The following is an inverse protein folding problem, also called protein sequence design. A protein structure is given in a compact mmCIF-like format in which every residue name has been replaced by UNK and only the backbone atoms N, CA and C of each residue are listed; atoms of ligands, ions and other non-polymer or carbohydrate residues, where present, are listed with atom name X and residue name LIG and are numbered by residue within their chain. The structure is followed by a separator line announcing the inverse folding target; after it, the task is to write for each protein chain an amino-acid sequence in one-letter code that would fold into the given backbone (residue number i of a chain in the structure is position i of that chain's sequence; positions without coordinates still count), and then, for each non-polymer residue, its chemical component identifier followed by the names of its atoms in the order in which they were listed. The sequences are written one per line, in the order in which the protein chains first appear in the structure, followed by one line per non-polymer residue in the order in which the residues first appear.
data_IF_272606751289
#
_entry.id   IF_272606751289
#
_cell.length_a   1.000
_cell.length_b   1.000
_cell.length_c   1.000
_cell.angle_alpha   90.00
_cell.angle_beta   90.00
_cell.angle_gamma   90.00
#
_symmetry.space_group_name_H-M   'P 1'
#
loop_
_entity.id
_entity.type
_entity.pdbx_description
1 polymer ?
#
# COMPACT_ATOMS: atom_id res chain seq x y z
N UNK A 1 19.99 -44.51 7.82
CA UNK A 1 19.41 -43.39 8.56
C UNK A 1 19.62 -42.06 8.40
N UNK A 2 18.28 -41.57 7.27
CA UNK A 2 18.15 -40.42 7.13
C UNK A 2 17.44 -39.34 7.52
N UNK A 3 18.28 -38.66 8.76
CA UNK A 3 17.61 -37.15 9.73
C UNK A 3 17.11 -36.24 8.36
N UNK A 4 15.36 -36.34 8.50
CA UNK A 4 14.58 -35.45 8.05
C UNK A 4 15.34 -34.10 9.24
N UNK A 5 15.91 -33.29 8.76
CA UNK A 5 16.31 -31.79 8.96
C UNK A 5 15.04 -31.50 8.78
N UNK A 6 13.59 -31.44 9.52
CA UNK A 6 12.82 -29.83 9.22
C UNK A 6 13.15 -29.16 9.91
N UNK A 7 13.77 -28.02 9.22
CA UNK A 7 14.12 -26.95 9.52
C UNK A 7 12.91 -26.28 9.83
N UNK A 8 12.88 -26.06 11.12
CA UNK A 8 11.14 -25.38 11.58
C UNK A 8 11.52 -23.67 11.11
N UNK A 9 10.88 -23.51 9.75
CA UNK A 9 11.12 -22.03 9.57
C UNK A 9 10.58 -21.11 10.68
N UNK A 10 11.46 -20.02 11.00
CA UNK A 10 11.18 -19.25 12.21
C UNK A 10 9.78 -18.24 11.29
N UNK A 11 8.84 -18.63 12.34
CA UNK A 11 7.45 -17.78 12.21
C UNK A 11 7.34 -16.46 13.05
N UNK A 12 6.85 -15.69 12.17
CA UNK A 12 6.50 -14.22 12.10
C UNK A 12 5.50 -14.05 13.55
N UNK A 13 5.83 -13.34 13.86
CA UNK A 13 4.64 -12.96 15.09
C UNK A 13 4.95 -11.78 15.72
N UNK A 14 4.39 -10.76 15.23
CA UNK A 14 4.27 -9.51 15.93
C UNK A 14 3.65 -9.49 17.38
N UNK A 15 4.37 -9.12 18.46
CA UNK A 15 4.90 -8.58 19.81
C UNK A 15 3.14 -7.64 20.14
N UNK A 16 2.83 -6.63 19.22
CA UNK A 16 1.89 -5.40 19.58
C UNK A 16 2.68 -4.75 20.58
N UNK A 17 3.66 -4.25 19.80
CA UNK A 17 4.72 -3.17 21.04
C UNK A 17 5.06 -2.04 20.64
N UNK A 18 4.21 -1.77 19.43
CA UNK A 18 3.85 -0.40 18.79
C UNK A 18 5.19 0.57 18.46
N UNK A 19 6.07 -0.45 18.43
CA UNK A 19 7.47 0.34 17.88
C UNK A 19 7.23 0.90 16.48
N UNK A 20 6.44 0.33 15.47
CA UNK A 20 6.71 0.76 14.01
C UNK A 20 5.66 1.64 14.25
N UNK A 21 4.60 1.81 15.03
CA UNK A 21 3.28 2.70 15.29
C UNK A 21 3.73 4.04 15.95
N UNK A 22 5.13 4.52 16.40
CA UNK A 22 5.71 5.42 17.57
C UNK A 22 6.01 6.29 16.48
N UNK A 23 6.51 5.91 15.39
CA UNK A 23 7.22 7.07 13.79
C UNK A 23 6.27 6.25 13.03
N UNK A 24 5.26 7.15 12.15
CA UNK A 24 4.56 6.50 11.10
C UNK A 24 5.14 7.30 9.98
N UNK A 25 5.48 8.25 9.65
CA UNK A 25 6.16 9.27 8.99
C UNK A 25 7.54 8.85 7.97
N UNK A 26 7.37 9.72 6.90
CA UNK A 26 8.45 9.59 6.11
C UNK A 26 9.11 7.89 5.81
N UNK A 27 8.56 6.72 6.35
CA UNK A 27 9.01 5.68 6.29
C UNK A 27 8.73 5.31 4.72
N UNK A 28 9.29 5.46 4.21
CA UNK A 28 9.72 5.41 2.49
C UNK A 28 11.18 4.86 2.12
N UNK A 29 11.30 3.51 1.47
CA UNK A 29 12.66 3.23 1.14
C UNK A 29 13.15 4.39 -0.10
N UNK A 30 14.80 4.34 -0.20
CA UNK A 30 15.41 5.56 -0.23
C UNK A 30 14.80 5.79 -1.67
N UNK A 31 15.11 4.70 -2.37
CA UNK A 31 15.01 4.70 -4.19
C UNK A 31 13.22 5.31 -4.60
N UNK A 32 12.34 4.76 -3.82
CA UNK A 32 11.03 5.28 -3.98
C UNK A 32 10.82 6.71 -3.56
N UNK A 33 11.68 7.05 -1.95
CA UNK A 33 11.46 8.59 -1.58
C UNK A 33 12.58 9.68 -2.76
N UNK A 34 13.43 9.47 -3.85
CA UNK A 34 14.21 9.68 -4.95
C UNK A 34 13.02 9.70 -5.74
N UNK A 35 12.66 8.85 -6.23
CA UNK A 35 12.00 8.90 -7.61
C UNK A 35 10.05 9.60 -6.94
N UNK A 36 9.61 9.58 -5.78
CA UNK A 36 8.67 10.87 -5.65
C UNK A 36 9.37 11.91 -5.76
N UNK A 37 10.28 12.58 -5.21
CA UNK A 37 10.80 13.99 -5.44
C UNK A 37 11.31 14.60 -6.66
N UNK A 38 11.65 13.71 -7.50
CA UNK A 38 12.22 14.03 -8.82
C UNK A 38 10.80 14.17 -9.42
N UNK A 39 9.71 13.05 -9.84
CA UNK A 39 9.00 13.05 -10.83
C UNK A 39 7.45 13.24 -10.04
N UNK A 40 7.16 12.77 -8.91
CA UNK A 40 5.54 12.55 -8.48
C UNK A 40 5.09 14.48 -8.17
N UNK A 41 6.13 15.15 -8.22
CA UNK A 41 5.94 16.75 -7.70
C UNK A 41 4.99 17.46 -8.90
N UNK A 42 4.65 16.65 -10.05
CA UNK A 42 3.71 17.51 -10.81
C UNK A 42 4.14 17.07 -12.44
N UNK A 43 5.48 16.10 -12.95
CA UNK A 43 5.49 15.92 -13.85
C UNK A 43 4.80 14.43 -14.74
N UNK A 44 4.37 13.47 -13.36
CA UNK A 44 3.52 12.24 -13.79
C UNK A 44 2.15 12.88 -14.07
N UNK A 45 1.14 12.10 -14.35
CA UNK A 45 -0.02 12.00 -14.34
C UNK A 45 -0.33 12.05 -12.74
N UNK A 46 0.04 11.28 -12.00
CA UNK A 46 -0.58 11.49 -10.64
C UNK A 46 0.17 12.00 -10.04
N UNK A 47 -0.59 13.14 -9.24
CA UNK A 47 0.14 14.26 -8.52
C UNK A 47 0.56 13.41 -7.17
N UNK A 48 1.84 14.04 -6.63
CA UNK A 48 2.21 13.65 -4.91
C UNK A 48 1.49 15.35 -4.18
N UNK A 49 0.62 14.94 -2.83
CA UNK A 49 0.02 16.11 -2.90
C UNK A 49 0.55 16.55 -1.39
N UNK A 50 1.05 15.77 -0.55
CA UNK A 50 1.99 15.78 0.47
C UNK A 50 3.70 15.05 0.30
N UNK A 51 4.92 16.41 1.07
CA UNK A 51 6.13 15.97 0.81
C UNK A 51 6.10 14.29 1.50
N UNK A 52 7.42 13.76 1.41
CA UNK A 52 7.71 12.36 1.31
C UNK A 52 7.91 12.35 3.08
N UNK A 53 8.47 13.43 3.71
CA UNK A 53 8.57 13.54 5.71
C UNK A 53 7.45 13.21 6.08
N UNK A 54 6.27 13.76 5.44
CA UNK A 54 5.14 13.77 5.73
C UNK A 54 3.84 12.76 5.22
N UNK A 55 4.52 12.01 5.04
CA UNK A 55 3.44 10.59 4.23
C UNK A 55 3.48 9.55 5.50
N UNK A 56 2.88 9.55 5.70
CA UNK A 56 2.07 8.14 6.24
C UNK A 56 2.02 6.41 5.30
N UNK A 57 1.49 5.20 5.56
CA UNK A 57 1.37 4.78 4.55
C UNK A 57 0.00 5.37 3.54
N UNK A 58 0.08 4.76 2.83
CA UNK A 58 -1.23 5.36 1.86
C UNK A 58 -2.37 3.87 2.05
N UNK A 59 -3.35 4.75 1.89
CA UNK A 59 -4.92 3.87 2.01
C UNK A 59 -5.63 3.97 0.86
N UNK A 60 -6.13 2.86 0.20
CA UNK A 60 -7.08 3.11 -1.14
C UNK A 60 -7.88 3.54 -0.66
N UNK A 61 -9.14 4.48 -1.82
CA UNK A 61 -10.37 4.91 -1.46
C UNK A 61 -10.89 3.76 -0.38
N UNK A 62 -11.13 2.41 -1.01
CA UNK A 62 -12.26 1.91 -0.08
C UNK A 62 -11.06 1.32 1.05
N UNK A 63 -10.20 1.55 1.39
CA UNK A 63 -9.65 1.30 2.84
C UNK A 63 -9.89 2.25 3.50
N UNK A 64 -9.80 3.60 2.73
CA UNK A 64 -9.93 5.37 3.72
C UNK A 64 -11.41 5.28 4.02
N UNK A 65 -12.25 4.71 3.46
CA UNK A 65 -13.65 5.03 3.78
C UNK A 65 -13.89 4.01 4.97
N UNK A 66 -13.53 2.73 4.81
CA UNK A 66 -13.40 2.11 6.43
C UNK A 66 -12.57 2.34 6.99
N UNK A 67 -11.68 2.92 7.74
CA UNK A 67 -11.05 3.70 7.84
C UNK A 67 -11.59 4.69 9.13
N UNK A 68 -11.83 5.56 8.31
CA UNK A 68 -12.75 6.71 8.69
C UNK A 68 -14.27 5.52 9.61
N UNK A 69 -15.08 4.75 9.55
CA UNK A 69 -15.70 4.24 9.93
C UNK A 69 -15.11 3.83 11.80
N UNK A 70 -14.00 3.09 11.69
CA UNK A 70 -13.21 2.33 12.71
C UNK A 70 -13.15 3.73 13.34
N UNK A 71 -12.56 4.79 12.94
CA UNK A 71 -11.96 5.80 13.81
C UNK A 71 -13.17 6.21 14.64
N UNK A 72 -14.55 6.63 14.17
CA UNK A 72 -15.33 6.97 14.95
C UNK A 72 -15.66 5.92 16.22
N UNK A 73 -15.53 4.43 15.53
CA UNK A 73 -15.34 3.25 16.73
C UNK A 73 -15.27 3.39 18.00
N UNK A 74 -14.08 3.97 17.53
CA UNK A 74 -13.38 4.18 19.11
C UNK A 74 -12.70 5.60 19.24
N UNK A 75 -13.20 6.51 18.74
CA UNK A 75 -13.15 7.89 18.76
C UNK A 75 -11.84 8.22 19.09
N UNK A 76 -11.42 8.25 17.90
CA UNK A 76 -9.82 8.87 17.39
C UNK A 76 -10.20 9.55 16.26
N UNK A 77 -9.33 10.66 15.49
CA UNK A 77 -9.09 11.29 14.94
C UNK A 77 -8.02 10.47 13.81
N UNK A 78 -8.13 10.39 12.92
CA UNK A 78 -7.43 9.93 12.01
C UNK A 78 -6.77 10.68 10.95
N UNK A 79 -7.42 11.85 11.30
CA UNK A 79 -6.87 13.09 10.03
C UNK A 79 -6.26 12.51 8.59
N UNK A 80 -7.94 11.58 8.16
CA UNK A 80 -7.30 10.78 6.67
C UNK A 80 -7.68 12.04 5.46
N UNK A 81 -6.73 12.45 4.48
CA UNK A 81 -6.40 13.46 4.02
C UNK A 81 -5.95 12.50 2.49
N UNK A 82 -6.25 13.36 1.32
CA UNK A 82 -5.92 12.80 -0.17
C UNK A 82 -4.34 12.67 -0.23
N UNK A 83 -3.86 11.67 -0.40
CA UNK A 83 -2.73 11.43 -0.44
C UNK A 83 -1.93 11.68 -2.31
N UNK A 84 -2.62 11.30 -3.06
CA UNK A 84 -2.17 11.33 -4.83
C UNK A 84 -3.44 11.38 -5.26
N UNK A 85 -3.46 12.66 -6.13
CA UNK A 85 -4.52 12.24 -6.70
C UNK A 85 -4.21 12.89 -8.80
N UNK A 86 -4.86 12.54 -9.40
CA UNK A 86 -4.93 13.10 -10.92
C UNK A 86 -6.00 14.40 -10.62
N UNK A 87 -5.25 15.70 -11.62
CA UNK A 87 -6.08 16.44 -11.91
C UNK A 87 -6.72 16.80 -13.17
N UNK A 88 -8.11 16.27 -13.73
CA UNK A 88 -8.36 15.60 -14.90
C UNK A 88 -9.38 16.64 -15.80
N UNK A 89 -8.64 17.52 -16.92
CA UNK A 89 -8.58 18.30 -17.60
C UNK A 89 -9.90 18.30 -18.17
N UNK A 90 -11.03 17.06 -18.65
CA UNK A 90 -12.40 17.16 -19.06
C UNK A 90 -13.22 17.51 -18.36
N UNK A 91 -12.66 16.56 -17.16
CA UNK A 91 -14.04 17.03 -15.65
C UNK A 91 -14.01 18.11 -15.01
N UNK A 92 -12.49 18.82 -15.21
CA UNK A 92 -11.88 19.23 -13.79
C UNK A 92 -12.47 19.11 -12.55
N UNK A 93 -12.11 17.62 -12.93
CA UNK A 93 -12.03 16.82 -10.81
C UNK A 93 -10.79 16.72 -10.93
N UNK A 94 -11.02 16.43 -9.63
CA UNK A 94 -9.49 15.68 -8.41
C UNK A 94 -9.67 14.48 -8.51
N UNK A 95 -9.27 13.44 -8.99
CA UNK A 95 -9.29 12.13 -9.10
C UNK A 95 -8.91 11.39 -8.03
N UNK A 96 -9.29 11.36 -6.67
CA UNK A 96 -8.27 10.93 -5.51
C UNK A 96 -7.85 9.63 -5.71
N UNK A 97 -6.15 9.00 -5.72
CA UNK A 97 -5.73 7.68 -5.78
C UNK A 97 -5.98 6.74 -4.75
N UNK A 98 -5.33 7.37 -3.47
CA UNK A 98 -5.11 7.33 -2.29
C UNK A 98 -4.90 8.10 -1.25
N UNK A 99 -5.78 7.83 -0.09
CA UNK A 99 -5.41 8.73 1.14
C UNK A 99 -4.29 8.37 2.04
N UNK A 100 -3.67 8.49 3.25
CA UNK A 100 -2.82 8.96 4.11
C UNK A 100 -3.61 9.71 5.55
N UNK A 101 -3.13 8.82 6.59
CA UNK A 101 -3.39 9.32 7.74
C UNK A 101 -2.61 10.42 8.29
N UNK A 102 -3.10 11.85 7.87
CA UNK A 102 -2.81 12.96 8.53
C UNK A 102 -2.65 12.95 9.96
N UNK A 103 -2.00 12.25 11.17
CA UNK A 103 -1.69 11.92 12.33
C UNK A 103 -0.84 13.50 12.62
N UNK A 104 -1.33 14.61 13.53
CA UNK A 104 -1.23 15.51 14.00
C UNK A 104 0.74 15.37 14.75
N UNK A 105 0.89 14.44 14.78
CA UNK A 105 2.14 13.86 15.76
C UNK A 105 2.40 12.96 15.09
N UNK A 106 3.75 12.20 14.80
CA UNK A 106 4.25 11.45 14.29
C UNK A 106 4.08 10.21 14.55
N UNK A 107 3.45 9.52 15.71
CA UNK A 107 2.64 8.11 16.42
C UNK A 107 1.43 7.77 15.72
N UNK A 108 1.11 6.96 15.41
CA UNK A 108 -0.02 6.45 15.19
C UNK A 108 -0.84 7.07 15.73
N UNK A 109 -2.56 7.43 15.32
CA UNK A 109 -3.49 7.63 16.37
C UNK A 109 -4.29 6.55 17.00
N UNK A 110 -4.22 5.43 16.69
CA UNK A 110 -4.58 4.18 17.46
C UNK A 110 -3.35 3.43 18.35
N UNK A 111 -2.07 4.63 18.60
CA UNK A 111 -1.59 4.09 19.67
C UNK A 111 -1.86 4.65 21.18
N UNK A 112 -2.03 3.70 21.77
CA UNK A 112 -2.90 4.00 23.10
C UNK A 112 -1.95 3.26 24.52
N UNK A 113 -1.25 3.73 25.32
CA UNK A 113 -0.33 2.95 26.02
C UNK A 113 0.56 2.11 25.58
N UNK A 114 1.58 2.34 24.95
CA UNK A 114 2.28 1.69 23.58
C UNK A 114 1.57 0.55 22.74
N UNK A 115 0.43 0.57 22.91
CA UNK A 115 0.10 -1.05 21.79
C UNK A 115 -1.09 -0.22 20.93
N UNK A 116 -1.35 -0.73 20.12
CA UNK A 116 -2.77 -0.60 19.07
C UNK A 116 -3.91 -1.10 19.78
N UNK A 117 -4.84 0.38 19.99
CA UNK A 117 -5.92 0.37 20.45
C UNK A 117 -7.39 -0.76 19.70
N UNK A 118 -6.68 -1.07 18.17
CA UNK A 118 -7.42 -2.18 17.70
C UNK A 118 -6.58 -3.11 17.16
N UNK A 119 -5.99 -3.74 17.82
CA UNK A 119 -4.69 -4.97 16.97
C UNK A 119 -6.00 -6.49 16.81
N UNK A 120 -6.50 -6.56 18.01
CA UNK A 120 -6.79 -7.87 17.69
C UNK A 120 -8.32 -7.93 17.08
N UNK A 121 -9.01 -6.47 16.88
CA UNK A 121 -10.37 -5.74 16.04
C UNK A 121 -10.50 -5.88 14.93
N UNK A 122 -9.66 -5.03 15.15
CA UNK A 122 -9.33 -4.30 13.32
C UNK A 122 -7.59 -4.30 12.70
N UNK A 123 -7.16 -4.84 12.89
CA UNK A 123 -5.57 -4.53 12.27
C UNK A 123 -5.33 -4.34 11.18
N UNK A 124 -5.39 -3.07 11.58
CA UNK A 124 -5.68 -2.03 9.59
C UNK A 124 -5.36 -2.78 9.20
N UNK A 125 -6.36 -2.68 7.70
CA UNK A 125 -5.70 -2.49 5.85
C UNK A 125 -4.62 -1.79 5.84
N UNK A 126 -4.08 -1.06 6.79
CA UNK A 126 -2.49 -0.53 6.64
C UNK A 126 -1.77 -1.08 7.44
N UNK A 127 -1.74 -1.48 8.50
CA UNK A 127 -1.02 -2.18 9.06
C UNK A 127 -0.99 -3.66 8.46
N UNK A 128 -1.66 -4.41 7.67
CA UNK A 128 -1.71 -5.64 7.45
C UNK A 128 -0.68 -6.66 6.54
N UNK A 129 -0.13 -5.10 6.11
CA UNK A 129 1.04 -5.23 4.98
C UNK A 129 2.39 -5.40 5.64
N UNK A 130 2.58 -5.07 7.51
CA UNK A 130 3.54 -5.12 8.00
C UNK A 130 4.18 -6.27 8.39
N UNK A 131 5.53 -6.82 8.24
CA UNK A 131 6.35 -5.43 8.32
C UNK A 131 6.90 -5.52 7.13
N UNK A 132 6.13 -5.85 5.79
CA UNK A 132 6.76 -5.66 4.32
C UNK A 132 6.45 -4.19 3.53
N UNK A 133 7.67 -3.80 3.43
CA UNK A 133 7.25 -2.51 3.05
C UNK A 133 6.81 -2.64 1.44
N UNK A 134 7.55 -3.54 0.60
CA UNK A 134 6.64 -4.25 -0.70
C UNK A 134 7.24 -5.98 -0.99
N UNK A 135 6.58 -6.20 -2.06
CA UNK A 135 6.86 -7.45 -1.88
C UNK A 135 8.09 -7.89 -2.93
N UNK A 136 8.46 -9.35 -2.85
CA UNK A 136 9.75 -10.08 -3.99
C UNK A 136 8.94 -9.54 -5.25
N UNK A 137 7.88 -9.33 -5.63
CA UNK A 137 7.37 -9.31 -7.20
C UNK A 137 7.75 -7.83 -7.83
N UNK A 138 8.03 -6.49 -6.88
CA UNK A 138 7.78 -5.86 -7.72
C UNK A 138 9.90 -4.90 -7.82
N UNK A 139 10.49 -6.10 -7.41
CA UNK A 139 11.80 -5.94 -8.54
C UNK A 139 12.41 -5.96 -9.70
N UNK A 140 12.36 -5.24 -10.36
CA UNK A 140 12.44 -5.35 -12.11
C UNK A 140 14.43 -5.54 -11.91
N UNK A 141 14.94 -5.11 -11.00
CA UNK A 141 16.10 -4.71 -11.37
C UNK A 141 17.61 -5.94 -10.68
N UNK A 142 17.29 -7.03 -10.15
CA UNK A 142 17.83 -8.01 -9.67
C UNK A 142 18.78 -7.85 -8.81
N UNK A 143 19.15 -6.99 -8.07
CA UNK A 143 20.77 -6.46 -7.61
C UNK A 143 20.35 -6.30 -5.52
N UNK A 144 19.24 -6.03 -5.11
CA UNK A 144 18.96 -5.78 -3.54
C UNK A 144 17.81 -6.16 -3.11
N UNK A 145 17.48 -7.54 -3.76
CA UNK A 145 15.87 -8.21 -3.15
C UNK A 145 15.78 -8.11 -1.96
N UNK A 146 16.57 -7.98 -0.68
CA UNK A 146 16.25 -8.17 0.80
C UNK A 146 16.18 -6.50 1.28
N UNK A 147 17.12 -5.68 0.66
CA UNK A 147 17.67 -4.60 1.50
C UNK A 147 16.46 -3.90 1.65
N UNK A 148 15.38 -4.06 0.80
CA UNK A 148 14.23 -2.98 0.78
C UNK A 148 12.51 -3.72 0.87
N UNK A 149 12.59 -4.89 1.17
CA UNK A 149 11.51 -5.95 1.86
C UNK A 149 10.57 -5.40 2.94
N UNK A 150 11.47 -5.50 3.94
CA UNK A 150 10.85 -4.97 5.07
C UNK A 150 11.39 -3.73 5.95
N UNK A 151 10.36 -3.41 6.95
CA UNK A 151 10.40 -1.89 7.54
C UNK A 151 10.98 -2.78 8.77
N UNK A 152 11.31 -1.40 9.49
CA UNK A 152 12.28 -1.84 11.14
C UNK A 152 10.87 -2.54 12.17
N UNK A 153 10.75 -3.85 12.10
CA UNK A 153 10.84 -5.08 13.45
C UNK A 153 11.35 -5.52 13.98
N UNK A 154 11.95 -5.57 15.22
CA UNK A 154 12.56 -6.28 16.37
C UNK A 154 11.86 -7.87 15.88
N UNK A 155 10.78 -7.97 15.51
CA UNK A 155 10.32 -9.60 15.44
C UNK A 155 11.04 -10.34 13.87
N UNK A 156 11.21 -9.52 13.54
CA UNK A 156 12.28 -9.75 12.23
C UNK A 156 14.01 -10.17 12.33
N UNK A 157 14.45 -9.90 13.36
CA UNK A 157 15.74 -10.16 13.75
C UNK A 157 15.79 -11.63 13.95
N UNK A 158 15.48 -12.74 14.17
CA UNK A 158 15.51 -14.24 13.68
C UNK A 158 14.61 -14.54 12.19
N UNK A 159 13.99 -13.98 11.29
CA UNK A 159 13.67 -14.46 10.45
C UNK A 159 14.70 -13.74 9.06
N UNK A 160 14.85 -12.80 8.94
CA UNK A 160 15.81 -11.76 7.99
C UNK A 160 17.28 -12.45 7.83
N UNK A 161 17.95 -13.24 8.59
CA UNK A 161 19.05 -14.01 8.23
C UNK A 161 18.67 -14.94 7.12
N UNK A 162 17.27 -15.81 7.41
CA UNK A 162 16.94 -17.35 6.96
C UNK A 162 16.55 -16.53 5.66
N UNK A 163 15.98 -15.48 5.26
CA UNK A 163 15.34 -15.25 4.29
C UNK A 163 16.19 -15.79 2.80
N UNK A 164 16.11 -17.01 2.18
CA UNK A 164 17.24 -17.03 0.54
C UNK A 164 17.32 -15.97 -0.30
N UNK A 165 18.00 -16.30 -1.06
CA UNK A 165 18.34 -15.16 -2.26
C UNK A 165 18.16 -15.36 -3.12
N UNK A 166 17.77 -17.06 -3.42
CA UNK A 166 17.18 -17.53 -4.56
C UNK A 166 15.71 -16.97 -4.55
N UNK A 167 14.70 -16.60 -5.89
CA UNK A 167 13.54 -15.88 -5.90
C UNK A 167 12.36 -16.76 -5.48
N UNK A 168 12.59 -18.62 -6.19
CA UNK A 168 11.71 -19.47 -5.74
C UNK A 168 11.50 -19.74 -4.12
N UNK A 169 12.42 -19.79 -3.68
CA UNK A 169 12.71 -20.65 -2.33
C UNK A 169 12.55 -19.33 -1.39
N UNK A 170 12.84 -18.18 -1.60
CA UNK A 170 12.15 -16.46 -1.35
C UNK A 170 10.68 -16.99 -0.51
N UNK A 171 10.01 -16.73 -2.25
CA UNK A 171 8.34 -16.85 -2.33
C UNK A 171 7.91 -18.02 -1.22
N UNK A 172 8.25 -19.04 -1.21
CA UNK A 172 8.22 -20.71 -0.39
C UNK A 172 8.07 -20.33 1.17
N UNK A 173 9.62 -19.77 1.26
CA UNK A 173 10.22 -19.39 2.93
C UNK A 173 8.75 -18.29 3.33
N UNK A 174 8.80 -17.27 2.41
CA UNK A 174 7.91 -16.10 2.96
C UNK A 174 6.53 -16.44 3.88
N UNK A 175 6.16 -17.25 2.09
CA UNK A 175 4.45 -18.05 2.46
C UNK A 175 4.48 -18.66 3.75
N UNK A 176 5.31 -19.40 3.76
CA UNK A 176 5.58 -20.18 5.36
C UNK A 176 6.03 -19.31 6.77
N UNK A 177 6.87 -18.54 6.66
CA UNK A 177 7.31 -17.75 7.42
C UNK A 177 5.99 -16.35 7.84
N UNK A 178 5.44 -15.98 7.32
CA UNK A 178 4.14 -15.23 7.48
C UNK A 178 2.92 -15.74 7.48
N UNK A 179 2.83 -16.88 8.49
CA UNK A 179 1.32 -17.75 8.80
C UNK A 179 0.17 -16.38 8.96
N UNK A 180 0.11 -15.27 9.14
CA UNK A 180 -0.68 -14.06 9.77
C UNK A 180 -1.19 -13.14 8.65
N UNK A 181 -0.26 -14.01 7.41
CA UNK A 181 -1.19 -13.54 5.78
C UNK A 181 -0.58 -11.98 5.58
N UNK A 182 0.52 -11.58 6.35
CA UNK A 182 1.33 -10.44 6.13
C UNK A 182 1.99 -10.68 4.68
N UNK A 183 2.56 -11.20 4.18
CA UNK A 183 3.25 -11.30 2.88
C UNK A 183 1.65 -12.00 2.01
N UNK A 184 1.01 -12.23 2.06
CA UNK A 184 -0.22 -12.15 1.11
C UNK A 184 -0.70 -10.83 0.97
N UNK A 185 -0.76 -10.10 1.83
CA UNK A 185 -1.30 -8.59 1.74
C UNK A 185 -0.41 -7.95 1.17
N UNK A 186 1.32 -8.08 1.05
CA UNK A 186 2.09 -7.29 0.06
C UNK A 186 2.38 -7.93 -0.72
N UNK A 187 1.97 -8.64 -1.08
CA UNK A 187 1.48 -9.30 -2.57
C UNK A 187 0.75 -8.51 -3.44
N UNK A 188 -0.52 -8.98 -2.43
CA UNK A 188 -1.82 -8.11 -3.18
C UNK A 188 -1.66 -6.56 -3.39
N UNK A 189 -1.03 -5.95 -2.47
CA UNK A 189 -1.11 -4.28 -2.55
C UNK A 189 0.12 -4.31 -3.88
N UNK A 190 1.07 -4.92 -4.26
CA UNK A 190 1.74 -4.61 -5.41
C UNK A 190 0.84 -5.10 -6.52
N UNK A 191 -0.04 -6.20 -6.76
CA UNK A 191 -1.01 -5.74 -7.66
C UNK A 191 -2.04 -4.94 -7.61
N UNK A 192 -2.61 -4.52 -6.96
CA UNK A 192 -3.51 -3.26 -6.33
C UNK A 192 -2.71 -2.05 -6.85
N UNK A 193 -1.66 -1.83 -6.98
CA UNK A 193 -0.51 -0.83 -7.63
C UNK A 193 -0.37 -1.07 -8.92
N UNK A 194 0.00 -2.31 -9.50
CA UNK A 194 -0.22 -2.46 -10.42
C UNK A 194 -1.24 -1.89 -11.62
N UNK A 195 -2.36 -2.56 -11.23
CA UNK A 195 -3.77 -2.57 -11.15
C UNK A 195 -3.94 -1.06 -11.54
N UNK A 196 -4.04 -0.34 -10.78
CA UNK A 196 -4.25 1.01 -10.48
C UNK A 196 -3.25 1.72 -11.84
N UNK A 197 -2.38 1.50 -11.76
CA UNK A 197 -1.29 2.22 -13.02
C UNK A 197 -1.49 2.13 -13.94
N UNK A 198 -2.19 0.43 -14.74
CA UNK A 198 -2.47 0.32 -16.09
C UNK A 198 -4.15 0.36 -16.18
N UNK A 199 -5.09 0.61 -15.27
CA UNK A 199 -6.07 1.29 -15.51
C UNK A 199 -6.35 2.68 -15.26
N UNK A 200 -4.70 3.76 -15.12
CA UNK A 200 -4.81 4.96 -15.57
C UNK A 200 -4.08 5.02 -16.93
N UNK A 201 -3.08 4.17 -17.12
CA UNK A 201 -2.80 4.21 -18.49
C UNK A 201 -4.06 4.00 -19.66
N UNK A 202 -4.98 3.12 -19.50
CA UNK A 202 -5.95 2.68 -20.35
C UNK A 202 -7.04 3.68 -20.30
N UNK A 203 -7.29 4.84 -19.10
CA UNK A 203 -8.65 5.43 -18.96
C UNK A 203 -7.36 6.48 -20.14
N UNK A 204 -6.33 6.58 -19.83
CA UNK A 204 -5.38 8.01 -20.82
C UNK A 204 -5.47 7.99 -22.67
N UNK A 205 -5.44 6.34 -22.65
CA UNK A 205 -5.26 5.95 -24.36
C UNK A 205 -7.08 5.87 -24.40
N UNK A 206 -7.58 6.00 -23.67
CA UNK A 206 -8.95 5.66 -24.17
C UNK A 206 -10.10 7.21 -23.82
N UNK A 207 -8.93 8.70 -23.35
CA UNK A 207 -9.28 9.63 -23.84
C UNK A 207 -10.26 9.81 -22.46
N UNK A 208 -10.67 8.99 -21.47
CA UNK A 208 -11.44 8.89 -20.41
C UNK A 208 -11.07 10.39 -19.59
N UNK A 209 -10.15 10.12 -18.91
CA UNK A 209 -9.14 11.20 -18.36
C UNK A 209 -8.56 12.09 -18.98
N UNK A 210 -8.02 13.32 -19.28
CA UNK A 210 -6.67 13.57 -19.17
C UNK A 210 -6.09 14.98 -18.12
N UNK A 211 -5.24 14.08 -18.10
CA UNK A 211 -4.12 14.38 -17.32
C UNK A 211 -3.66 15.70 -16.76
N UNK A 212 -3.33 16.62 -15.90
CA UNK A 212 -2.44 17.71 -16.48
C UNK A 212 -0.92 17.08 -15.60
N UNK A 213 -0.30 17.25 -16.33
CA UNK A 213 0.93 17.31 -16.44
C UNK A 213 2.02 18.41 -16.95
N UNK A 214 3.60 18.32 -16.51
CA UNK A 214 4.11 19.35 -16.63
C UNK A 214 4.05 20.63 -16.40
N UNK A 215 3.25 20.51 -14.66
CA UNK A 215 3.27 21.93 -14.43
C UNK A 215 3.81 22.06 -12.94
N UNK A 216 4.37 23.68 -12.07
CA UNK A 216 4.57 23.93 -11.22
C UNK A 216 3.36 23.33 -10.17
N UNK A 217 4.60 22.63 -9.13
CA UNK A 217 3.89 22.07 -7.87
C UNK A 217 2.97 22.80 -7.10
N UNK A 218 3.61 24.10 -6.65
CA UNK A 218 2.28 24.98 -5.95
C UNK A 218 1.00 25.27 -7.08
N UNK A 219 1.32 25.45 -7.90
CA UNK A 219 0.17 25.56 -8.84
C UNK A 219 -1.38 24.23 -8.98
N UNK A 220 -0.51 23.12 -8.67
CA UNK A 220 -1.61 21.93 -9.21
C UNK A 220 -1.75 21.80 -7.68
N UNK A 221 -1.39 22.40 -6.31
CA UNK A 221 -1.58 21.76 -5.03
C UNK A 221 -3.03 22.55 -5.04
N UNK A 222 -3.19 24.09 -5.39
CA UNK A 222 -4.04 24.91 -5.43
C UNK A 222 -4.89 24.45 -5.89
N UNK A 223 -4.92 23.76 -7.44
CA UNK A 223 -6.10 23.50 -8.10
C UNK A 223 -6.72 22.20 -7.57
N UNK A 224 -5.63 21.35 -7.57
CA UNK A 224 -6.61 19.72 -7.03
C UNK A 224 -7.47 20.29 -5.58
N UNK A 225 -7.06 21.25 -4.62
CA UNK A 225 -7.54 21.69 -3.56
C UNK A 225 -9.18 22.47 -3.94
N UNK A 226 -8.99 23.08 -4.90
CA UNK A 226 -10.05 24.07 -4.98
C UNK A 226 -11.04 22.91 -6.46
N UNK A 227 -10.56 22.07 -6.72
CA UNK A 227 -11.42 21.29 -7.52
C UNK A 227 -12.27 20.16 -6.88
N UNK A 228 -13.46 20.16 -7.52
CA UNK A 228 -14.30 19.25 -6.84
C UNK A 228 -13.85 17.64 -7.13
N UNK A 229 -14.06 17.01 -5.83
CA UNK A 229 -13.27 16.09 -5.32
C UNK A 229 -14.13 14.62 -5.78
N UNK A 230 -13.76 13.68 -6.59
CA UNK A 230 -14.19 11.76 -6.71
C UNK A 230 -13.14 11.10 -5.90
N UNK A 231 -13.49 9.80 -5.82
CA UNK A 231 -13.01 8.76 -5.19
C UNK A 231 -12.02 8.22 -6.74
N UNK A 232 -11.02 7.02 -6.71
CA UNK A 232 -10.87 6.80 -7.92
C UNK A 232 -11.59 5.64 -8.35
N UNK A 233 -12.29 5.06 -7.43
CA UNK A 233 -13.20 3.51 -8.10
C UNK A 233 -14.90 4.39 -8.20
N UNK A 234 -15.15 5.32 -7.40
CA UNK A 234 -16.32 6.28 -7.81
C UNK A 234 -16.19 6.56 -9.04
N UNK A 235 -15.01 7.67 -9.16
CA UNK A 235 -14.85 8.06 -10.83
C UNK A 235 -14.76 7.09 -12.14
N UNK A 236 -14.68 5.37 -11.66
CA UNK A 236 -14.54 4.54 -12.95
C UNK A 236 -16.08 3.92 -12.90
N UNK A 237 -16.71 4.39 -11.70
CA UNK A 237 -18.35 4.14 -12.20
C UNK A 237 -18.86 4.98 -12.93
N UNK A 238 -18.78 6.46 -12.24
CA UNK A 238 -19.27 7.73 -12.92
C UNK A 238 -19.35 7.58 -14.41
N UNK A 239 -17.56 7.69 -14.77
CA UNK A 239 -17.28 7.25 -16.41
C UNK A 239 -17.40 6.14 -16.89
N UNK A 240 -18.64 5.10 -16.36
CA UNK A 240 -19.27 4.11 -16.84
C UNK A 240 -17.96 3.07 -17.48
N UNK A 241 -16.21 3.06 -16.90
CA UNK A 241 -15.63 2.19 -17.64
C UNK A 241 -15.32 0.94 -16.38
N UNK A 242 -15.61 1.18 -15.59
CA UNK A 242 -16.04 -0.29 -14.56
C UNK A 242 -17.65 0.08 -14.07
N UNK A 243 -18.55 -0.74 -14.26
CA UNK A 243 -20.09 -0.91 -13.51
C UNK A 243 -19.93 -1.18 -11.81
N UNK A 244 -20.64 -0.77 -10.97
CA UNK A 244 -20.41 -0.40 -9.58
C UNK A 244 -20.32 -1.77 -9.44
N UNK A 245 -21.02 -3.18 -9.84
CA UNK A 245 -20.97 -4.50 -8.95
C UNK A 245 -19.97 -5.17 -9.26
N UNK A 246 -18.86 -4.63 -10.55
CA UNK A 246 -17.27 -5.12 -10.84
C UNK A 246 -16.74 -4.20 -10.12
N UNK A 247 -16.78 -3.33 -9.80
CA UNK A 247 -15.87 -2.43 -8.67
C UNK A 247 -15.90 -3.27 -7.70
N UNK A 248 -16.94 -3.47 -6.83
CA UNK A 248 -17.23 -4.55 -6.07
C UNK A 248 -16.90 -5.60 -5.43
N UNK A 249 -17.06 -6.44 -7.06
CA UNK A 249 -16.31 -8.05 -7.53
C UNK A 249 -14.95 -7.37 -7.11
N UNK A 250 -14.06 -6.92 -7.53
CA UNK A 250 -12.78 -6.35 -7.98
C UNK A 250 -12.00 -6.28 -6.09
N UNK A 251 -13.00 -5.23 -5.67
CA UNK A 251 -12.85 -4.68 -4.22
C UNK A 251 -12.62 -5.69 -2.96
N UNK A 252 -13.64 -7.04 -3.79
CA UNK A 252 -13.56 -8.32 -2.50
C UNK A 252 -12.51 -8.86 -2.96
N UNK A 253 -12.04 -9.26 -4.28
CA UNK A 253 -11.03 -9.96 -4.69
C UNK A 253 -9.64 -9.51 -3.59
N UNK A 254 -9.80 -8.07 -4.01
CA UNK A 254 -8.74 -7.56 -3.31
C UNK A 254 -8.34 -7.72 -1.83
N UNK A 255 -9.52 -7.34 -1.47
CA UNK A 255 -10.11 -7.98 0.24
C UNK A 255 -9.36 -9.30 0.91
N UNK A 256 -9.77 -10.05 0.19
CA UNK A 256 -10.00 -11.18 0.34
C UNK A 256 -8.02 -12.15 -0.58
N UNK A 257 -7.49 -11.31 -0.56
CA UNK A 257 -5.77 -11.49 -1.04
C UNK A 257 -6.28 -12.43 -2.35
N UNK A 258 -7.26 -12.91 -3.15
CA UNK A 258 -7.30 -13.80 -3.74
C UNK A 258 -6.54 -13.92 -5.14
N UNK A 259 -5.96 -12.62 -5.78
CA UNK A 259 -5.11 -12.38 -7.18
C UNK A 259 -3.78 -13.05 -6.28
N UNK A 260 -3.29 -12.47 -5.04
CA UNK A 260 -2.09 -13.30 -4.40
C UNK A 260 -1.93 -14.48 -4.32
N UNK A 261 -3.02 -14.91 -3.06
CA UNK A 261 -3.07 -16.60 -3.27
C UNK A 261 -2.85 -17.07 -4.83
N UNK A 262 -3.38 -16.91 -5.68
CA UNK A 262 -3.29 -17.32 -6.67
C UNK A 262 -2.01 -17.18 -7.78
N UNK A 263 -1.05 -15.99 -7.34
CA UNK A 263 -0.02 -15.61 -7.99
C UNK A 263 1.48 -16.53 -6.94
N UNK A 264 0.79 -16.52 -5.90
CA UNK A 264 1.67 -17.40 -5.01
C UNK A 264 1.93 -19.12 -5.71
N UNK A 265 0.35 -19.06 -5.78
CA UNK A 265 0.44 -20.48 -5.75
C UNK A 265 1.04 -21.10 -7.51
N UNK A 266 1.58 -20.38 -8.24
CA UNK A 266 2.33 -20.66 -9.33
C UNK A 266 3.46 -21.24 -8.80
N UNK A 267 3.92 -20.63 -7.87
CA UNK A 267 5.42 -21.01 -7.53
C UNK A 267 5.80 -21.87 -6.45
N UNK A 268 4.06 -22.32 -5.90
CA UNK A 268 4.10 -23.80 -4.87
C UNK A 268 4.09 -24.68 -6.28
N UNK A 269 3.52 -24.54 -7.32
CA UNK A 269 3.52 -26.10 -8.34
C UNK A 269 4.33 -26.55 -9.41
N UNK A 270 5.38 -25.54 -9.06
CA UNK A 270 7.33 -25.56 -9.81
C UNK A 270 7.86 -26.44 -9.33
N UNK A 271 7.58 -27.35 -8.58
CA UNK A 271 8.11 -28.71 -7.87
C UNK A 271 7.78 -30.09 -7.88
#
# INVERSE_FOLDING_TARGET
MFIKIQSDIPKFKCNACGSCCSHIRGIVPKEDGEFIRQHAFGKLPVVQLVPVERMTFPLWDWEAKRFAEWQDEVNVDAGIKPLRAILDLNSNKAIILTYFMDSETDACPFLMDGKCSIYHTKRAYVCRLFPFNRSPFTNQDGIKLKENLFGECGAMEHILPQVPNDFERMIKFLNEAFPDGSFLNAVQNDIVVEWANKTIIDLMKEKIIKPVMNQPYNFLLRRIGNADKIDFTDFLAESGYLIENKIQELIKRFDGNTDAAEKISQFAKSS
#
